data_IF_541181285655
#
_entry.id   IF_541181285655
#
_cell.length_a   1.000
_cell.length_b   1.000
_cell.length_c   1.000
_cell.angle_alpha   90.00
_cell.angle_beta   90.00
_cell.angle_gamma   90.00
#
_symmetry.space_group_name_H-M   'P 1'
#
loop_
_entity.id
_entity.type
_entity.pdbx_description
1 polymer ?
#
# COMPACT_ATOMS: atom_id res chain seq x y z
N UNK A 1 -6.88 -22.98 10.13
CA UNK A 1 -6.11 -21.80 10.28
C UNK A 1 -6.23 -20.37 10.58
N UNK A 2 -6.09 -19.36 11.16
CA UNK A 2 -6.85 -18.05 11.33
C UNK A 2 -5.77 -17.27 10.81
N UNK A 3 -5.90 -16.22 10.18
CA UNK A 3 -5.29 -15.05 9.16
C UNK A 3 -4.42 -14.29 10.42
N UNK A 4 -3.39 -13.63 10.09
CA UNK A 4 -2.58 -12.26 10.77
C UNK A 4 -2.84 -11.11 10.07
N UNK A 5 -3.13 -10.24 10.02
CA UNK A 5 -3.43 -9.15 9.42
C UNK A 5 -2.03 -8.13 9.59
N UNK A 6 -1.69 -7.25 8.43
CA UNK A 6 -0.43 -6.78 8.55
C UNK A 6 -1.02 -5.19 8.01
N UNK A 7 -1.57 -4.39 8.64
CA UNK A 7 -2.14 -3.08 8.00
C UNK A 7 -1.39 -1.74 8.49
N UNK A 8 -0.77 -1.13 7.67
CA UNK A 8 0.32 -0.06 7.96
C UNK A 8 -0.45 0.93 7.32
N UNK A 9 -0.29 2.20 8.08
CA UNK A 9 -0.81 3.39 7.04
C UNK A 9 0.28 4.56 7.63
N UNK A 10 -0.12 6.00 6.26
CA UNK A 10 1.23 6.59 6.36
C UNK A 10 0.61 7.85 6.92
N UNK A 11 1.43 8.82 7.84
CA UNK A 11 0.82 9.32 9.38
C UNK A 11 0.15 10.68 8.50
N UNK A 12 0.92 11.19 7.61
CA UNK A 12 0.79 11.98 6.97
C UNK A 12 -1.30 12.12 6.27
N UNK A 13 -2.19 12.96 6.58
CA UNK A 13 -3.11 12.93 5.67
C UNK A 13 -3.24 13.19 4.29
N UNK A 14 -4.20 12.70 3.44
CA UNK A 14 -4.30 12.86 2.20
C UNK A 14 -5.48 14.30 2.04
N UNK A 15 -5.14 15.17 1.50
CA UNK A 15 -6.08 16.02 1.14
C UNK A 15 -7.20 15.03 0.21
N UNK A 16 -8.76 15.52 0.91
CA UNK A 16 -9.53 14.95 0.26
C UNK A 16 -9.99 15.23 -1.25
N UNK A 17 -9.93 16.00 -1.79
CA UNK A 17 -9.69 16.67 -3.06
C UNK A 17 -8.60 15.52 -3.82
N UNK A 18 -8.06 14.96 -3.40
CA UNK A 18 -6.89 13.84 -3.83
C UNK A 18 -7.50 12.52 -4.37
N UNK A 19 -8.73 12.47 -3.31
CA UNK A 19 -8.81 11.21 -2.93
C UNK A 19 -8.98 10.19 -3.99
N UNK A 20 -9.95 10.25 -4.54
CA UNK A 20 -10.39 9.96 -6.03
C UNK A 20 -9.16 9.34 -7.18
N UNK A 21 -8.59 10.23 -7.20
CA UNK A 21 -6.71 9.95 -8.00
C UNK A 21 -6.19 8.95 -6.89
N UNK A 22 -5.52 9.51 -5.97
CA UNK A 22 -5.02 8.15 -5.35
C UNK A 22 -5.51 6.91 -5.20
N UNK A 23 -6.80 6.67 -5.29
CA UNK A 23 -7.62 5.51 -5.55
C UNK A 23 -7.50 4.91 -6.80
N UNK A 24 -8.01 5.54 -7.86
CA UNK A 24 -7.19 5.52 -9.08
C UNK A 24 -6.22 5.01 -9.38
N UNK A 25 -5.32 5.92 -8.92
CA UNK A 25 -3.74 4.76 -8.80
C UNK A 25 -3.36 3.36 -8.34
N UNK A 26 -4.01 3.43 -6.82
CA UNK A 26 -3.47 2.35 -6.47
C UNK A 26 -4.28 1.55 -6.68
N UNK A 27 -5.70 1.57 -7.41
CA UNK A 27 -6.20 0.11 -7.99
C UNK A 27 -5.31 -0.43 -9.35
N UNK A 28 -4.84 0.72 -9.95
CA UNK A 28 -3.57 0.00 -11.08
C UNK A 28 -2.43 -0.59 -10.71
N UNK A 29 -1.99 -0.25 -9.78
CA UNK A 29 -0.96 -0.84 -9.06
C UNK A 29 -1.53 -1.98 -8.20
N UNK A 30 -2.03 -1.75 -7.90
CA UNK A 30 -2.95 -3.33 -7.03
C UNK A 30 -2.87 -4.41 -8.35
N UNK A 31 -3.51 -3.99 -9.52
CA UNK A 31 -3.32 -5.00 -10.33
C UNK A 31 -2.49 -5.73 -10.86
N UNK A 32 -1.18 -5.61 -10.42
CA UNK A 32 -0.21 -5.76 -10.53
C UNK A 32 0.95 -6.63 -9.45
N UNK A 33 0.28 -6.05 -7.86
CA UNK A 33 1.29 -6.64 -6.73
C UNK A 33 0.89 -8.23 -6.90
N UNK A 34 1.61 -9.11 -6.21
CA UNK A 34 1.71 -10.21 -5.82
C UNK A 34 1.04 -10.67 -4.54
N UNK A 35 1.43 -9.17 -3.81
CA UNK A 35 1.50 -9.55 -2.18
C UNK A 35 0.68 -8.08 -1.68
N UNK A 36 -0.37 -8.19 -1.26
CA UNK A 36 -0.74 -7.74 -0.05
C UNK A 36 -1.96 -6.36 -1.52
N UNK A 37 -2.34 -5.16 -0.65
CA UNK A 37 -2.84 -3.81 -1.41
C UNK A 37 -2.88 -2.44 -0.71
N UNK A 38 -2.71 -1.70 -1.20
CA UNK A 38 -2.65 -0.42 -1.30
C UNK A 38 -4.21 0.15 -1.50
N UNK A 39 -4.73 0.48 -0.41
CA UNK A 39 -6.13 1.19 -0.34
C UNK A 39 -5.97 2.76 0.54
N UNK A 40 -7.14 3.56 0.40
CA UNK A 40 -7.36 5.13 0.99
C UNK A 40 -8.51 4.11 2.35
N UNK A 41 -7.93 4.62 3.90
CA UNK A 41 -9.31 4.36 5.04
C UNK A 41 -9.39 5.95 5.08
N UNK A 42 -10.15 6.30 5.92
CA UNK A 42 -10.72 7.40 6.56
C UNK A 42 -11.03 7.11 7.79
N UNK A 43 -10.67 7.48 8.97
CA UNK A 43 -10.57 8.22 10.76
C UNK A 43 -10.49 9.25 10.63
N UNK A 44 -11.47 9.64 11.74
CA UNK A 44 -11.92 10.48 12.38
C UNK A 44 -12.00 11.80 10.88
N UNK A 45 -13.09 11.40 10.34
CA UNK A 45 -13.18 12.24 8.70
C UNK A 45 -11.63 12.74 8.12
N UNK A 46 -10.43 12.35 8.59
CA UNK A 46 -9.55 12.45 8.01
C UNK A 46 -8.84 11.33 7.22
N UNK A 47 -8.32 11.57 5.53
CA UNK A 47 -8.18 10.14 4.68
C UNK A 47 -6.96 9.75 4.97
N UNK A 48 -6.18 8.64 4.54
CA UNK A 48 -4.67 7.93 4.69
C UNK A 48 -4.34 6.97 3.80
N UNK A 49 -3.07 7.14 3.35
CA UNK A 49 -2.90 5.91 2.52
C UNK A 49 -2.75 4.75 3.44
N UNK A 50 -2.98 3.65 2.98
CA UNK A 50 -2.53 2.56 3.88
C UNK A 50 -2.06 1.11 3.05
N UNK A 51 -1.20 0.21 3.44
CA UNK A 51 -1.49 -0.90 3.25
C UNK A 51 -1.49 -2.32 3.76
N UNK A 52 -2.11 -2.84 3.04
CA UNK A 52 -2.57 -4.27 4.01
C UNK A 52 -2.41 -5.64 3.27
N UNK A 53 -1.46 -6.46 4.52
CA UNK A 53 -1.21 -7.89 3.95
C UNK A 53 -1.87 -8.71 4.75
N UNK A 54 -2.54 -9.98 4.02
CA UNK A 54 -3.05 -11.31 5.26
C UNK A 54 -2.09 -12.45 4.59
N UNK A 55 -1.56 -13.05 5.97
CA UNK A 55 -0.79 -13.96 6.01
C UNK A 55 -1.96 -15.35 6.62
N UNK A 56 -1.72 -16.19 6.29
CA UNK A 56 -2.19 -17.86 6.49
C UNK A 56 -1.19 -18.29 8.30
N UNK A 57 -1.71 -18.50 9.43
CA UNK A 57 -0.70 -19.20 10.40
C UNK A 57 -1.70 -19.78 11.18
N UNK A 58 -1.23 -20.76 11.96
CA UNK A 58 -2.22 -21.91 12.93
C UNK A 58 -1.73 -20.98 14.07
N UNK A 59 -2.43 -19.75 15.10
CA UNK A 59 -2.41 -20.15 16.21
C UNK A 59 -1.99 -20.89 17.23
N UNK A 60 -1.85 -22.38 16.87
CA UNK A 60 -1.77 -23.45 17.79
C UNK A 60 -0.49 -23.98 17.69
N UNK A 61 0.26 -23.32 16.42
CA UNK A 61 1.55 -23.78 16.24
C UNK A 61 2.32 -23.08 15.16
N UNK A 62 2.55 -21.43 16.38
CA UNK A 62 3.04 -20.39 15.41
C UNK A 62 4.87 -20.79 15.46
N UNK A 63 5.00 -20.90 14.59
CA UNK A 63 6.99 -21.09 14.40
C UNK A 63 7.72 -19.41 14.25
N UNK A 64 8.74 -19.73 14.18
CA UNK A 64 10.06 -19.22 13.72
C UNK A 64 10.25 -18.61 12.59
N UNK A 65 9.60 -19.38 11.43
CA UNK A 65 9.50 -19.18 10.24
C UNK A 65 7.97 -18.41 10.19
N UNK A 66 6.97 -18.42 10.82
CA UNK A 66 5.46 -17.54 10.88
C UNK A 66 6.22 -16.32 11.42
N UNK A 67 7.08 -16.13 12.59
CA UNK A 67 7.29 -14.99 13.18
C UNK A 67 8.67 -13.89 12.08
N UNK A 68 9.35 -14.55 11.24
CA UNK A 68 9.82 -13.94 10.35
C UNK A 68 9.48 -13.78 9.50
N UNK A 69 8.81 -14.43 8.63
CA UNK A 69 7.85 -13.97 7.42
C UNK A 69 6.85 -12.72 8.01
N UNK A 70 6.04 -12.68 9.31
CA UNK A 70 5.33 -10.94 9.56
C UNK A 70 6.16 -10.37 9.80
N UNK A 71 7.52 -10.27 10.46
CA UNK A 71 8.78 -9.44 10.26
C UNK A 71 8.81 -8.72 8.64
N UNK A 72 9.57 -9.62 7.89
CA UNK A 72 9.45 -9.48 6.23
C UNK A 72 8.67 -8.65 5.65
N UNK A 73 7.29 -9.33 5.64
CA UNK A 73 6.34 -8.98 5.41
C UNK A 73 6.04 -6.99 5.62
N UNK A 74 5.95 -6.82 7.15
CA UNK A 74 5.80 -5.98 7.97
C UNK A 74 6.79 -4.83 7.27
N UNK A 75 8.24 -5.41 7.08
CA UNK A 75 8.67 -4.10 6.34
C UNK A 75 8.47 -3.97 4.48
N UNK A 76 7.99 -4.95 4.57
CA UNK A 76 7.73 -5.07 3.01
C UNK A 76 6.19 -3.67 2.38
N UNK A 77 5.38 -3.98 3.15
CA UNK A 77 4.11 -2.72 3.75
C UNK A 77 4.58 -1.56 4.17
N UNK A 78 5.56 -1.30 4.92
CA UNK A 78 6.53 -0.12 5.05
C UNK A 78 7.17 0.76 3.96
N UNK A 79 7.65 -0.17 3.35
CA UNK A 79 8.82 0.10 1.87
C UNK A 79 7.85 0.70 0.97
N UNK A 80 6.87 -0.06 0.88
CA UNK A 80 5.68 -0.21 -0.48
C UNK A 80 5.30 1.33 -0.23
N UNK A 81 4.72 1.37 1.29
CA UNK A 81 3.97 2.44 1.65
C UNK A 81 4.63 3.95 1.30
N UNK A 82 5.66 3.75 2.25
CA UNK A 82 6.80 5.14 1.11
C UNK A 82 7.11 5.13 0.58
N UNK A 83 7.44 4.32 -0.58
CA UNK A 83 7.73 4.72 -2.18
C UNK A 83 6.48 5.02 -2.95
N UNK A 84 5.39 5.03 -2.24
CA UNK A 84 3.99 5.67 -2.59
C UNK A 84 3.86 6.83 -2.45
N UNK A 85 4.56 7.73 -1.94
CA UNK A 85 4.66 9.18 -1.68
C UNK A 85 5.08 10.27 -2.46
N UNK A 86 5.68 9.62 -3.10
CA UNK A 86 6.84 10.22 -4.17
C UNK A 86 5.60 10.48 -5.64
N UNK A 87 4.75 9.75 -5.41
CA UNK A 87 3.74 8.95 -6.31
C UNK A 87 2.24 10.06 -6.44
N UNK A 88 2.21 9.86 -4.97
CA UNK A 88 0.86 10.87 -4.73
C UNK A 88 1.48 12.04 -4.66
N UNK A 89 2.18 12.76 -4.14
CA UNK A 89 3.40 14.12 -4.54
C UNK A 89 2.79 14.41 -5.90
N UNK A 90 2.96 13.61 -6.90
CA UNK A 90 2.90 13.74 -8.39
C UNK A 90 1.39 14.49 -8.68
N UNK A 91 0.91 13.36 -8.01
CA UNK A 91 -1.12 13.41 -8.26
C UNK A 91 -1.51 14.85 -7.73
N UNK A 92 -0.76 15.09 -6.36
CA UNK A 92 -0.71 16.59 -6.16
C UNK A 92 -0.35 18.05 -6.71
N UNK A 93 1.14 17.50 -7.73
CA UNK A 93 1.18 18.21 -8.04
C UNK A 93 0.65 18.50 -9.85
N UNK A 94 -0.83 17.79 -10.02
CA UNK A 94 -1.56 17.54 -11.19
C UNK A 94 -1.36 16.46 -12.48
N UNK A 95 -0.57 15.74 -11.51
CA UNK A 95 -0.51 14.81 -12.74
C UNK A 95 -1.91 13.64 -12.49
N UNK A 96 -2.22 13.34 -13.45
CA UNK A 96 -2.98 12.44 -13.58
C UNK A 96 -2.66 10.84 -13.41
N UNK A 97 -3.96 9.93 -12.31
CA UNK A 97 -3.42 8.33 -12.14
C UNK A 97 -2.84 7.92 -13.14
N UNK A 98 -3.29 8.07 -14.22
CA UNK A 98 -2.72 7.35 -15.73
C UNK A 98 -1.35 7.41 -15.58
N UNK A 99 -1.24 9.12 -15.71
CA UNK A 99 0.64 9.11 -15.90
C UNK A 99 1.57 8.55 -14.95
N UNK A 100 0.90 8.63 -13.28
CA UNK A 100 1.37 8.62 -11.85
C UNK A 100 1.93 6.96 -12.48
N UNK A 101 0.96 6.45 -12.95
CA UNK A 101 0.96 4.77 -12.97
C UNK A 101 2.04 4.65 -13.74
N UNK A 102 2.19 5.20 -14.77
CA UNK A 102 3.22 4.65 -16.40
C UNK A 102 4.40 5.05 -15.60
N UNK A 103 4.46 5.72 -14.85
CA UNK A 103 5.86 6.48 -14.18
C UNK A 103 6.29 5.40 -12.93
N UNK A 104 5.54 4.88 -12.26
CA UNK A 104 5.86 3.90 -11.40
C UNK A 104 6.20 2.74 -12.28
N UNK A 105 5.47 1.69 -12.98
CA UNK A 105 5.78 1.01 -13.94
C UNK A 105 7.02 1.42 -15.02
N UNK A 106 7.59 2.30 -15.10
CA UNK A 106 9.07 2.92 -15.51
C UNK A 106 10.04 2.47 -14.24
N UNK A 107 9.92 3.12 -13.24
CA UNK A 107 10.70 3.07 -11.78
C UNK A 107 10.95 1.73 -11.59
N UNK A 108 9.87 0.96 -11.82
CA UNK A 108 9.94 -0.63 -11.61
C UNK A 108 10.62 -1.28 -12.41
N UNK A 109 11.12 -0.91 -13.54
CA UNK A 109 11.65 -1.36 -14.64
C UNK A 109 10.46 -2.50 -15.51
N UNK A 110 9.42 -2.25 -15.51
CA UNK A 110 8.34 -3.22 -15.74
C UNK A 110 7.47 -2.54 -16.92
N UNK A 111 8.94 -1.97 -17.93
CA UNK A 111 8.19 -1.33 -18.97
C UNK A 111 9.45 -1.78 -20.07
#
# INVERSE_FOLDING_TARGET
SDAVTINVSYSNPLDEALVPQVISFFNRVNSTLYVGKLMVIKSDNVWYAAYEIFLSVDPENITDWDRNNVLAYTSLALNTLEEMVDYITEIANGESADNVFAMWQADIGAV
#
